data_IF_448508100176
#
_entry.id   IF_448508100176
#
_cell.length_a   1.000
_cell.length_b   1.000
_cell.length_c   1.000
_cell.angle_alpha   90.00
_cell.angle_beta   90.00
_cell.angle_gamma   90.00
#
_symmetry.space_group_name_H-M   'P 1'
#
loop_
_entity.id
_entity.type
_entity.pdbx_description
1 polymer ?
#
# COMPACT_ATOMS: atom_id res chain seq x y z
N UNK A 1 -8.49 -14.76 12.32
CA UNK A 1 -7.42 -13.62 11.47
C UNK A 1 -7.47 -12.40 12.42
N UNK A 2 -8.46 -11.72 13.21
CA UNK A 2 -8.27 -10.50 13.51
C UNK A 2 -7.21 -10.27 15.07
N UNK A 3 -6.84 -11.53 15.39
CA UNK A 3 -5.94 -11.05 16.65
C UNK A 3 -4.54 -11.05 15.68
N UNK A 4 -4.34 -11.89 14.57
CA UNK A 4 -2.61 -11.54 14.45
C UNK A 4 -3.11 -9.97 14.01
N UNK A 5 -3.39 -9.49 13.30
CA UNK A 5 -3.93 -8.01 12.96
C UNK A 5 -3.37 -7.00 13.86
N UNK A 6 -4.54 -6.96 14.79
CA UNK A 6 -4.26 -6.80 15.89
C UNK A 6 -2.80 -6.48 16.66
N UNK A 7 -2.48 -7.79 16.94
CA UNK A 7 -1.28 -8.05 17.97
C UNK A 7 0.14 -7.43 17.07
N UNK A 8 0.19 -7.78 15.59
CA UNK A 8 1.28 -7.53 15.20
C UNK A 8 1.29 -5.97 14.33
N UNK A 9 -0.08 -5.56 13.76
CA UNK A 9 -0.59 -4.58 13.03
C UNK A 9 -0.37 -3.35 13.85
N UNK A 10 -1.04 -3.30 14.85
CA UNK A 10 -1.72 -1.99 15.56
C UNK A 10 -0.79 -1.93 17.01
N UNK A 11 -0.70 -3.48 17.94
CA UNK A 11 -0.16 -3.13 19.31
C UNK A 11 1.17 -3.42 19.13
N UNK A 12 1.98 -3.52 18.49
CA UNK A 12 3.44 -3.71 18.47
C UNK A 12 3.95 -2.82 17.63
N UNK A 13 3.20 -1.98 16.92
CA UNK A 13 3.92 -0.45 16.36
C UNK A 13 3.41 0.86 17.43
N UNK A 14 3.28 0.65 18.36
CA UNK A 14 3.05 1.64 19.34
C UNK A 14 4.24 2.40 19.85
N UNK A 15 4.41 3.70 19.64
CA UNK A 15 5.68 4.40 20.51
C UNK A 15 5.69 4.06 21.59
N UNK A 16 4.89 3.65 22.61
CA UNK A 16 5.03 3.53 24.44
C UNK A 16 5.09 2.22 24.46
N UNK A 17 5.42 1.15 23.31
CA UNK A 17 5.28 -0.62 23.59
C UNK A 17 6.40 -0.60 24.46
N UNK A 18 6.39 -1.14 26.03
CA UNK A 18 6.45 -2.02 26.82
C UNK A 18 6.87 -3.06 26.21
N UNK A 19 8.31 -4.02 26.67
CA UNK A 19 8.56 -5.32 26.64
C UNK A 19 8.31 -5.99 27.83
N UNK A 20 7.33 -6.55 27.08
CA UNK A 20 6.85 -7.68 28.70
C UNK A 20 8.46 -8.13 29.14
N UNK A 21 8.00 -8.55 30.60
CA UNK A 21 9.05 -9.09 31.64
C UNK A 21 8.55 -9.85 32.60
N UNK A 22 9.01 -10.73 33.14
CA UNK A 22 8.44 -11.25 33.92
C UNK A 22 8.42 -10.75 35.36
N UNK A 23 7.35 -10.91 36.38
CA UNK A 23 7.47 -10.46 37.73
C UNK A 23 8.56 -11.35 38.44
N UNK A 24 9.03 -10.66 39.38
CA UNK A 24 10.35 -11.11 40.39
C UNK A 24 10.24 -12.42 41.08
N UNK A 25 8.79 -12.49 41.65
CA UNK A 25 8.19 -13.62 42.58
C UNK A 25 8.15 -14.61 41.24
N UNK A 26 7.90 -14.77 40.01
CA UNK A 26 8.98 -16.12 39.41
C UNK A 26 9.82 -16.32 38.93
N UNK A 27 10.89 -15.33 39.04
CA UNK A 27 12.21 -15.45 38.68
C UNK A 27 12.59 -16.86 39.11
N UNK A 28 12.50 -16.92 40.32
CA UNK A 28 13.25 -18.37 40.90
C UNK A 28 12.70 -19.48 40.26
N UNK A 29 11.36 -19.83 39.90
CA UNK A 29 10.75 -20.63 39.27
C UNK A 29 11.13 -20.40 37.41
N UNK A 30 11.50 -19.52 37.50
CA UNK A 30 11.81 -19.66 35.56
C UNK A 30 13.25 -20.47 35.68
N UNK A 31 13.97 -19.62 36.54
CA UNK A 31 15.41 -20.11 36.53
C UNK A 31 15.34 -21.71 36.61
N UNK A 32 14.77 -22.27 38.08
CA UNK A 32 14.40 -23.78 38.01
C UNK A 32 14.45 -24.53 36.37
N UNK A 33 13.13 -23.93 36.02
CA UNK A 33 12.61 -24.56 34.83
C UNK A 33 13.46 -24.38 33.77
N UNK A 34 14.47 -23.55 33.49
CA UNK A 34 15.31 -22.99 32.72
C UNK A 34 16.41 -24.03 32.66
N UNK A 35 16.73 -24.30 33.61
CA UNK A 35 17.49 -25.24 34.34
C UNK A 35 17.34 -26.67 34.05
N UNK A 36 16.45 -26.98 34.08
CA UNK A 36 15.72 -28.40 34.61
C UNK A 36 15.39 -28.41 32.58
N UNK A 37 15.25 -27.68 31.68
CA UNK A 37 15.01 -28.14 30.43
C UNK A 37 16.15 -28.42 29.97
N UNK A 38 16.83 -26.94 30.21
CA UNK A 38 18.76 -27.33 29.49
C UNK A 38 19.32 -28.38 29.83
N UNK A 39 19.10 -29.12 31.17
CA UNK A 39 19.81 -30.32 31.43
C UNK A 39 19.02 -31.41 30.96
N UNK A 40 17.51 -31.13 30.36
CA UNK A 40 16.66 -32.39 29.67
C UNK A 40 17.61 -32.42 28.27
N UNK A 41 17.71 -31.45 27.72
CA UNK A 41 17.97 -31.21 26.93
C UNK A 41 19.64 -31.85 26.09
N UNK A 42 20.35 -31.46 27.35
CA UNK A 42 21.76 -32.40 27.12
C UNK A 42 21.87 -33.46 27.02
N UNK A 43 20.67 -34.25 28.18
CA UNK A 43 21.10 -35.59 28.78
C UNK A 43 20.53 -36.35 27.66
N UNK A 44 19.53 -35.78 26.55
CA UNK A 44 18.67 -36.38 25.36
C UNK A 44 19.33 -36.74 24.49
N UNK A 45 20.51 -36.57 23.99
CA UNK A 45 21.47 -36.72 22.61
C UNK A 45 20.93 -36.42 21.51
N UNK A 46 20.01 -35.32 21.63
CA UNK A 46 19.61 -34.00 20.63
C UNK A 46 21.22 -33.44 20.13
N UNK A 47 20.73 -33.46 18.97
CA UNK A 47 21.73 -32.30 18.18
C UNK A 47 21.09 -30.81 18.18
N UNK A 48 21.40 -30.20 19.14
CA UNK A 48 20.71 -28.57 19.79
C UNK A 48 21.60 -27.56 18.63
N UNK A 49 20.68 -27.05 18.23
CA UNK A 49 21.42 -25.57 17.21
C UNK A 49 21.89 -24.51 18.27
N UNK A 50 22.82 -24.05 18.27
CA UNK A 50 22.74 -22.89 19.42
C UNK A 50 23.72 -23.10 20.50
N UNK A 51 23.35 -22.34 21.51
CA UNK A 51 24.01 -22.37 22.84
C UNK A 51 22.91 -23.40 24.22
N UNK A 52 22.65 -23.49 24.57
CA UNK A 52 21.91 -24.05 25.79
C UNK A 52 21.84 -23.42 26.99
N UNK A 53 22.99 -23.13 27.15
CA UNK A 53 23.20 -21.79 28.28
C UNK A 53 21.92 -20.19 27.75
N UNK A 54 21.52 -20.12 26.45
CA UNK A 54 20.85 -19.23 26.08
C UNK A 54 19.13 -19.40 26.13
N UNK A 55 19.10 -20.56 26.96
CA UNK A 55 18.00 -20.76 27.52
C UNK A 55 17.50 -20.63 28.86
N UNK A 56 18.83 -19.70 29.71
CA UNK A 56 18.45 -19.72 30.92
C UNK A 56 18.13 -18.25 31.04
N UNK A 57 17.39 -18.10 32.07
CA UNK A 57 16.72 -16.69 32.61
C UNK A 57 17.90 -15.84 32.77
N UNK A 58 18.09 -14.74 32.72
CA UNK A 58 18.77 -13.03 33.16
C UNK A 58 18.97 -13.58 34.79
N UNK A 59 20.48 -13.67 34.85
CA UNK A 59 20.89 -13.36 36.17
C UNK A 59 19.83 -13.15 37.10
N UNK A 60 19.99 -11.61 36.91
CA UNK A 60 18.72 -10.95 38.04
C UNK A 60 17.28 -10.76 37.53
N UNK A 61 16.29 -10.92 38.40
CA UNK A 61 14.82 -10.22 37.72
C UNK A 61 14.65 -9.21 37.11
N UNK A 62 13.65 -9.31 36.50
CA UNK A 62 13.57 -7.59 35.20
C UNK A 62 12.58 -6.79 35.77
N UNK A 63 11.74 -7.20 36.28
CA UNK A 63 11.00 -5.83 36.90
C UNK A 63 9.51 -6.14 36.14
N UNK A 64 8.50 -7.12 36.02
CA UNK A 64 7.62 -7.02 35.47
C UNK A 64 6.64 -7.03 36.41
N UNK A 65 5.13 -6.62 35.68
CA UNK A 65 3.36 -6.42 36.22
C UNK A 65 2.90 -7.88 35.71
N UNK A 66 1.87 -8.59 36.86
CA UNK A 66 1.34 -9.77 36.15
C UNK A 66 0.02 -9.36 35.22
N UNK A 67 -0.21 -10.28 34.73
CA UNK A 67 -1.38 -9.72 33.52
C UNK A 67 -2.48 -9.22 34.49
N UNK A 68 -3.28 -10.31 35.46
CA UNK A 68 -3.88 -9.99 36.22
C UNK A 68 -3.78 -8.57 37.05
N UNK A 69 -2.95 -7.95 37.49
CA UNK A 69 -2.53 -6.81 37.87
C UNK A 69 -2.37 -5.25 37.55
N UNK A 70 -2.45 -5.59 36.51
CA UNK A 70 -2.89 -4.48 35.32
C UNK A 70 -4.21 -3.79 35.33
N UNK A 71 -4.25 -2.21 35.73
CA UNK A 71 -5.34 -1.71 36.16
C UNK A 71 -6.34 -1.40 34.68
N UNK A 72 -7.43 -1.15 34.89
CA UNK A 72 -8.70 -1.23 33.82
C UNK A 72 -8.37 -0.04 33.00
N UNK A 73 -7.85 1.02 33.85
CA UNK A 73 -7.80 2.23 32.74
C UNK A 73 -6.80 2.35 31.87
N UNK A 74 -5.46 1.90 32.43
CA UNK A 74 -4.66 1.24 31.53
C UNK A 74 -4.99 0.63 29.70
N UNK A 75 -5.89 -0.49 30.55
CA UNK A 75 -6.54 -1.82 29.35
C UNK A 75 -7.62 -0.58 28.59
N UNK A 76 -8.38 0.89 28.81
CA UNK A 76 -8.83 1.43 28.45
C UNK A 76 -8.40 2.61 27.45
N UNK A 77 -7.24 2.88 28.44
CA UNK A 77 -6.41 3.70 27.12
C UNK A 77 -5.81 3.29 26.31
N UNK A 78 -5.00 1.74 25.91
CA UNK A 78 -4.75 0.86 25.28
C UNK A 78 -5.74 0.84 24.35
N UNK A 79 -7.00 0.60 24.37
CA UNK A 79 -8.21 0.46 23.91
C UNK A 79 -8.94 0.90 22.58
N UNK A 80 -8.76 2.54 23.29
CA UNK A 80 -8.90 3.98 22.23
C UNK A 80 -8.16 4.26 21.63
N UNK A 81 -6.74 4.14 22.18
CA UNK A 81 -5.40 4.26 21.21
C UNK A 81 -5.37 3.31 20.09
N UNK A 82 -5.84 1.85 20.17
CA UNK A 82 -6.02 1.26 19.02
C UNK A 82 -7.45 1.15 18.44
N UNK A 83 -8.10 1.14 18.67
CA UNK A 83 -9.49 1.85 18.19
C UNK A 83 -9.05 3.03 16.90
N UNK A 84 -8.76 4.14 17.28
CA UNK A 84 -8.05 5.32 17.08
C UNK A 84 -7.39 4.72 15.56
N UNK A 85 -6.03 4.25 15.70
CA UNK A 85 -5.28 3.95 14.71
C UNK A 85 -5.44 2.82 13.84
N UNK A 86 -7.00 1.93 14.02
CA UNK A 86 -7.51 0.84 13.62
C UNK A 86 -8.23 2.23 12.38
N UNK A 87 -9.03 2.85 12.77
CA UNK A 87 -9.29 3.90 12.21
C UNK A 87 -9.06 5.14 11.26
N UNK A 88 -7.69 5.58 11.40
CA UNK A 88 -6.88 6.35 10.56
C UNK A 88 -6.43 5.13 9.79
N UNK A 89 -6.00 4.12 10.05
CA UNK A 89 -5.65 3.01 9.15
C UNK A 89 -6.35 2.41 7.55
N UNK A 90 -8.01 2.51 8.45
CA UNK A 90 -8.67 2.42 7.48
C UNK A 90 -9.03 3.55 6.36
N UNK A 91 -8.88 4.41 6.80
CA UNK A 91 -9.12 6.20 5.74
C UNK A 91 -7.90 6.08 4.96
N UNK A 92 -6.68 5.84 5.29
CA UNK A 92 -5.40 5.63 4.58
C UNK A 92 -5.96 4.57 3.38
N UNK A 93 -6.04 3.93 3.54
CA UNK A 93 -6.57 2.64 3.14
C UNK A 93 -7.69 3.17 1.64
N UNK A 94 -8.61 3.23 2.18
CA UNK A 94 -9.65 3.82 1.67
C UNK A 94 -9.16 5.11 0.39
N UNK A 95 -8.39 6.13 0.73
CA UNK A 95 -7.78 7.13 0.36
C UNK A 95 -6.66 6.53 -0.82
N UNK A 96 -6.26 5.35 -0.53
CA UNK A 96 -5.03 4.81 -1.54
C UNK A 96 -6.34 4.19 -2.66
N UNK A 97 -7.28 3.52 -2.22
CA UNK A 97 -7.92 3.05 -3.46
C UNK A 97 -8.82 3.91 -4.13
N UNK A 98 -9.09 5.09 -3.62
CA UNK A 98 -10.23 6.02 -4.66
C UNK A 98 -8.64 6.46 -5.06
N UNK A 99 -7.45 6.80 -4.89
CA UNK A 99 -6.35 7.41 -6.18
C UNK A 99 -5.83 6.24 -6.99
N UNK A 100 -6.31 4.92 -6.85
CA UNK A 100 -5.76 4.08 -7.10
C UNK A 100 -6.86 3.57 -8.65
N UNK A 101 -8.18 3.79 -8.45
CA UNK A 101 -9.63 4.22 -9.25
C UNK A 101 -8.91 5.19 -10.11
N UNK A 102 -9.00 6.76 -10.06
CA UNK A 102 -9.03 7.81 -10.47
C UNK A 102 -7.81 7.86 -11.58
N UNK A 103 -6.51 7.09 -11.31
CA UNK A 103 -5.36 6.82 -12.12
C UNK A 103 -5.77 6.00 -13.12
N UNK A 104 -6.53 4.81 -12.51
CA UNK A 104 -6.99 3.45 -13.46
C UNK A 104 -7.82 4.25 -14.85
N UNK A 105 -8.62 5.29 -14.12
CA UNK A 105 -9.82 5.64 -15.21
C UNK A 105 -8.33 6.73 -16.18
N UNK A 106 -7.99 7.41 -15.71
CA UNK A 106 -6.63 8.22 -16.37
C UNK A 106 -5.45 7.38 -17.28
N UNK A 107 -5.08 6.48 -17.43
CA UNK A 107 -4.75 5.75 -17.80
C UNK A 107 -5.78 4.91 -18.99
N UNK A 108 -6.77 4.64 -18.63
CA UNK A 108 -7.84 4.44 -19.85
C UNK A 108 -8.13 5.19 -20.95
N UNK A 109 -8.30 6.70 -20.37
CA UNK A 109 -8.46 7.86 -21.01
C UNK A 109 -7.16 7.83 -21.87
N UNK A 110 -6.31 7.86 -21.38
CA UNK A 110 -5.08 8.10 -21.85
C UNK A 110 -4.99 6.75 -23.03
N UNK A 111 -4.74 5.59 -23.21
CA UNK A 111 -5.12 4.19 -24.03
C UNK A 111 -5.55 4.75 -24.98
N UNK A 112 -6.80 5.38 -24.79
CA UNK A 112 -7.76 5.58 -26.07
C UNK A 112 -7.55 6.80 -26.36
N UNK A 113 -6.99 7.72 -26.14
CA UNK A 113 -6.38 8.21 -26.96
C UNK A 113 -5.26 8.07 -27.95
N UNK A 114 -4.84 7.06 -27.45
CA UNK A 114 -3.56 6.40 -28.20
C UNK A 114 -3.84 5.80 -29.73
N UNK A 115 -5.34 5.28 -29.35
CA UNK A 115 -5.60 4.50 -30.14
C UNK A 115 -6.52 5.31 -31.17
N UNK A 116 -7.05 6.17 -30.87
CA UNK A 116 -7.68 6.92 -31.95
C UNK A 116 -6.69 7.71 -32.67
N UNK A 117 -5.25 8.14 -32.28
CA UNK A 117 -4.41 8.94 -32.88
C UNK A 117 -3.79 7.78 -33.67
N UNK A 118 -3.73 6.54 -33.44
CA UNK A 118 -3.15 5.49 -34.22
C UNK A 118 -4.34 5.31 -35.60
N UNK A 119 -5.71 5.99 -35.34
CA UNK A 119 -6.91 5.48 -36.26
C UNK A 119 -6.19 6.52 -36.82
N UNK A 120 -6.09 7.65 -36.88
CA UNK A 120 -6.62 9.21 -37.55
C UNK A 120 -5.07 8.58 -38.72
N UNK A 121 -3.53 8.29 -37.99
CA UNK A 121 -2.66 8.06 -38.73
C UNK A 121 -2.71 7.32 -39.84
N UNK A 122 -3.12 5.97 -39.61
CA UNK A 122 -3.73 4.87 -40.51
C UNK A 122 -4.76 5.56 -41.52
N UNK A 123 -5.82 6.31 -41.55
CA UNK A 123 -6.53 7.09 -42.14
C UNK A 123 -5.76 7.68 -43.11
N UNK A 124 -4.88 9.09 -42.61
CA UNK A 124 -4.19 9.52 -43.11
C UNK A 124 -2.87 9.34 -44.31
N UNK A 125 -2.58 7.63 -43.81
CA UNK A 125 -1.57 7.10 -44.81
C UNK A 125 -2.07 6.36 -45.72
N UNK A 126 -3.49 5.93 -45.51
CA UNK A 126 -4.49 4.82 -46.45
C UNK A 126 -4.98 6.36 -48.01
N UNK A 127 -5.45 7.62 -47.23
CA UNK A 127 -5.72 8.46 -48.35
C UNK A 127 -4.18 8.75 -49.25
N UNK A 128 -2.80 9.03 -48.58
CA UNK A 128 -1.64 9.10 -49.08
C UNK A 128 -1.68 8.04 -49.65
N UNK A 129 -1.83 7.03 -49.55
CA UNK A 129 -1.55 5.83 -50.52
C UNK A 129 -2.17 5.41 -51.81
N UNK A 130 -3.58 5.71 -51.52
CA UNK A 130 -4.62 5.99 -52.52
C UNK A 130 -4.64 7.29 -53.54
N UNK A 131 -3.80 8.11 -52.89
CA UNK A 131 -3.50 9.50 -54.02
C UNK A 131 -2.04 9.02 -54.61
N UNK A 132 -1.26 8.03 -54.05
CA UNK A 132 -0.42 7.61 -54.61
C UNK A 132 -0.77 6.65 -55.73
N UNK A 133 -1.62 6.09 -55.46
CA UNK A 133 -1.42 4.80 -56.60
C UNK A 133 -2.95 5.63 -57.73
N UNK A 134 -3.60 6.47 -57.54
CA UNK A 134 -4.57 7.17 -58.51
C UNK A 134 -4.11 8.30 -58.89
N UNK A 135 -2.80 8.74 -58.97
CA UNK A 135 -2.83 10.59 -59.72
C UNK A 135 -3.38 11.07 -60.53
N UNK A 136 -4.35 11.91 -59.85
CA UNK A 136 -5.64 12.53 -60.43
C UNK A 136 -4.99 13.28 -61.92
N UNK A 137 -5.14 12.39 -63.25
CA UNK A 137 -4.50 12.75 -64.18
C UNK A 137 -5.25 14.10 -64.43
N UNK A 138 -4.71 15.60 -64.56
CA UNK A 138 -5.72 16.82 -64.51
C UNK A 138 -6.38 16.94 -64.98
N UNK A 139 -7.74 17.13 -64.74
CA UNK A 139 -8.58 17.86 -64.81
C UNK A 139 -9.76 18.34 -63.61
N UNK A 140 -10.16 19.49 -63.35
CA UNK A 140 -10.96 19.96 -62.44
C UNK A 140 -10.43 20.49 -61.20
N UNK A 141 -9.99 21.28 -60.80
CA UNK A 141 -10.31 21.72 -59.07
C UNK A 141 -10.12 23.44 -59.69
N UNK A 142 -10.71 24.03 -60.58
CA UNK A 142 -11.31 25.24 -60.28
C UNK A 142 -12.77 25.22 -60.28
N UNK A 143 -13.28 26.27 -58.97
CA UNK A 143 -14.05 25.77 -58.60
C UNK A 143 -14.39 24.72 -56.95
N UNK A 144 -14.25 25.30 -55.46
CA UNK A 144 -14.22 26.43 -54.91
C UNK A 144 -13.17 26.53 -53.24
N UNK A 145 -12.69 27.99 -53.72
CA UNK A 145 -12.13 28.80 -53.11
C UNK A 145 -12.78 30.08 -53.04
N UNK A 146 -14.13 30.27 -52.79
CA UNK A 146 -14.81 31.42 -53.46
C UNK A 146 -16.29 31.37 -52.20
N UNK A 147 -16.03 30.39 -50.71
CA UNK A 147 -16.91 31.15 -49.77
C UNK A 147 -16.76 30.80 -48.83
N UNK A 148 -16.01 31.95 -48.56
CA UNK A 148 -15.52 32.18 -46.87
C UNK A 148 -14.35 33.69 -46.97
N UNK A 149 -14.97 34.43 -47.81
CA UNK A 149 -14.42 36.05 -47.62
C UNK A 149 -15.09 37.04 -48.35
N UNK A 150 -16.37 36.79 -48.29
CA UNK A 150 -17.41 37.80 -48.42
C UNK A 150 -18.71 37.56 -46.97
N UNK A 151 -17.93 37.24 -45.66
CA UNK A 151 -18.79 37.79 -44.57
C UNK A 151 -18.00 38.85 -43.57
N UNK A 152 -17.06 39.30 -43.89
CA UNK A 152 -16.15 39.72 -42.66
C UNK A 152 -15.16 40.91 -43.64
N UNK A 153 -16.53 41.81 -44.62
CA UNK A 153 -15.37 42.76 -45.03
C UNK A 153 -16.62 43.89 -45.89
N UNK A 154 -17.14 44.98 -45.04
CA UNK A 154 -18.52 45.56 -45.05
C UNK A 154 -19.40 45.46 -43.99
N UNK A 155 -20.01 46.19 -43.14
CA UNK A 155 -19.50 47.88 -43.17
C UNK A 155 -20.07 47.92 -41.67
N UNK A 156 -19.10 48.88 -40.74
CA UNK A 156 -19.51 49.76 -40.13
C UNK A 156 -19.63 51.29 -40.72
N UNK A 157 -20.38 51.58 -40.55
CA UNK A 157 -20.90 53.36 -40.47
C UNK A 157 -22.09 53.85 -41.31
N UNK A 158 -22.61 54.74 -40.35
CA UNK A 158 -24.20 55.28 -40.18
C UNK A 158 -24.27 54.93 -38.91
#
# INVERSE_FOLDING_TARGET
>A
MTKQILAEGVLAGRADMRKIRAPDDLHAWMVERGTAMAEQLRLGGWTVAGDLDDLLPSAQPTGGTRPDDVDDAAVATVAVETVARLLFEREDTLQLMAQQRTLASELEKRAARVDELRDELKREQTEREWERRHPVRGQTRRVTRKVRRHLTRGSGAG
#
